data_IF_934817042234
#
_entry.id   IF_934817042234
#
_cell.length_a   1.000
_cell.length_b   1.000
_cell.length_c   1.000
_cell.angle_alpha   90.00
_cell.angle_beta   90.00
_cell.angle_gamma   90.00
#
_symmetry.space_group_name_H-M   'P 1'
#
loop_
_entity.id
_entity.type
_entity.pdbx_description
1 polymer ?
#
# COMPACT_ATOMS: atom_id res chain seq x y z
N UNK A 1 20.42 26.06 -23.29
CA UNK A 1 19.98 25.98 -22.24
C UNK A 1 18.69 26.97 -21.95
N UNK A 2 17.26 26.30 -21.92
CA UNK A 2 16.32 27.09 -21.73
C UNK A 2 16.30 27.14 -19.72
N UNK A 3 15.70 28.61 -19.71
CA UNK A 3 15.54 28.79 -18.13
C UNK A 3 14.39 27.51 -17.35
N UNK A 4 13.69 26.79 -18.02
CA UNK A 4 12.62 26.23 -17.59
C UNK A 4 11.21 26.77 -17.28
N UNK A 5 10.58 26.38 -16.54
CA UNK A 5 9.27 27.32 -16.51
C UNK A 5 9.79 28.68 -15.12
N UNK A 6 9.27 30.25 -15.74
CA UNK A 6 9.57 30.79 -15.18
C UNK A 6 8.74 31.15 -13.40
N UNK A 7 9.31 30.77 -12.59
CA UNK A 7 8.30 31.25 -11.19
C UNK A 7 7.27 32.78 -11.07
N UNK A 8 6.10 32.56 -11.52
CA UNK A 8 5.57 33.99 -11.74
C UNK A 8 4.33 33.58 -11.05
N UNK A 9 4.01 33.29 -9.90
CA UNK A 9 2.40 32.36 -9.73
C UNK A 9 1.35 34.01 -9.10
N UNK A 10 0.02 33.76 -9.84
CA UNK A 10 -0.82 34.79 -9.29
C UNK A 10 -1.15 35.08 -7.98
N UNK A 11 -1.82 35.71 -7.41
CA UNK A 11 -2.73 35.60 -6.27
C UNK A 11 -3.80 34.46 -6.26
N UNK A 12 -3.69 34.00 -5.38
CA UNK A 12 -4.78 32.54 -4.78
C UNK A 12 -5.95 33.08 -4.81
N UNK A 13 -7.17 32.48 -5.91
CA UNK A 13 -8.36 33.07 -5.67
C UNK A 13 -9.26 31.94 -5.01
N UNK A 14 -10.59 32.84 -4.80
CA UNK A 14 -11.34 32.34 -3.44
C UNK A 14 -11.81 30.87 -4.08
N UNK A 15 -11.96 30.38 -5.62
CA UNK A 15 -12.62 29.33 -6.12
C UNK A 15 -11.57 28.19 -7.00
N UNK A 16 -10.35 28.20 -6.32
CA UNK A 16 -9.15 27.00 -6.38
C UNK A 16 -9.46 25.97 -6.50
N UNK A 17 -9.49 25.01 -7.58
CA UNK A 17 -9.44 23.86 -7.40
C UNK A 17 -8.08 22.93 -7.18
N UNK A 18 -8.14 21.62 -6.11
CA UNK A 18 -7.38 21.14 -5.43
C UNK A 18 -6.24 21.32 -7.01
N UNK A 19 -6.91 20.38 -7.75
CA UNK A 19 -5.74 20.54 -9.30
C UNK A 19 -5.24 21.19 -10.43
N UNK A 20 -5.79 22.74 -9.61
CA UNK A 20 -4.95 23.85 -10.43
C UNK A 20 -4.00 24.53 -8.93
N UNK A 21 -4.23 24.33 -7.72
CA UNK A 21 -3.24 24.78 -6.92
C UNK A 21 -2.14 23.61 -7.49
N UNK A 22 -2.14 22.34 -7.77
CA UNK A 22 -1.02 21.50 -7.87
C UNK A 22 -0.69 22.29 -9.01
N UNK A 23 -0.99 22.43 -10.56
CA UNK A 23 -0.45 22.66 -11.73
C UNK A 23 -0.21 24.15 -11.32
N UNK A 24 -0.32 25.21 -10.74
CA UNK A 24 -0.26 26.51 -10.68
C UNK A 24 0.93 27.18 -9.68
N UNK A 25 0.48 26.40 -8.80
CA UNK A 25 1.06 26.96 -6.81
C UNK A 25 2.47 26.10 -6.54
N UNK A 26 1.95 24.76 -6.71
CA UNK A 26 3.47 24.10 -6.61
C UNK A 26 4.69 23.91 -7.01
N UNK A 27 5.44 24.95 -7.36
CA UNK A 27 6.61 25.70 -8.01
C UNK A 27 7.66 25.50 -7.81
N UNK A 28 8.17 25.19 -6.15
CA UNK A 28 9.43 25.10 -5.87
C UNK A 28 9.38 23.88 -4.87
N UNK A 29 10.73 23.37 -4.45
CA UNK A 29 10.78 22.36 -3.10
C UNK A 29 10.17 21.60 -3.62
N UNK A 30 9.29 21.13 -1.98
CA UNK A 30 8.96 19.73 -1.90
C UNK A 30 7.39 20.15 -2.51
N UNK A 31 6.85 21.52 -2.67
CA UNK A 31 5.70 21.25 -3.11
C UNK A 31 5.87 20.95 -4.84
N UNK A 32 6.84 21.41 -5.54
CA UNK A 32 7.38 21.32 -6.71
C UNK A 32 7.27 19.64 -7.01
N UNK A 33 8.16 18.93 -6.13
CA UNK A 33 8.10 17.19 -5.98
C UNK A 33 6.49 16.49 -5.67
N UNK A 34 5.44 17.06 -4.88
CA UNK A 34 4.43 17.08 -4.59
C UNK A 34 3.64 16.74 -6.00
N UNK A 35 3.80 17.80 -6.60
CA UNK A 35 3.10 18.28 -8.27
C UNK A 35 3.40 17.09 -9.16
N UNK A 36 5.16 17.21 -8.97
CA UNK A 36 5.92 16.11 -9.96
C UNK A 36 5.35 14.65 -9.68
N UNK A 37 5.06 14.02 -8.58
CA UNK A 37 4.92 13.19 -8.19
C UNK A 37 2.82 12.81 -8.62
N UNK A 38 2.37 13.80 -8.65
CA UNK A 38 1.18 13.86 -8.92
C UNK A 38 0.93 13.80 -10.73
N UNK A 39 1.94 14.51 -10.96
CA UNK A 39 1.76 14.16 -12.50
C UNK A 39 2.34 13.13 -13.44
N UNK A 40 3.10 12.72 -12.65
CA UNK A 40 3.97 11.30 -13.09
C UNK A 40 2.92 10.37 -12.77
N UNK A 41 2.20 10.29 -11.71
CA UNK A 41 1.15 9.20 -10.94
C UNK A 41 0.03 9.22 -11.98
N UNK A 42 -0.59 10.30 -12.43
CA UNK A 42 -1.79 10.71 -13.78
C UNK A 42 -1.23 10.50 -15.06
N UNK A 43 0.02 11.15 -15.68
CA UNK A 43 0.08 10.75 -17.23
C UNK A 43 0.60 9.71 -17.07
N UNK A 44 1.30 8.54 -16.23
CA UNK A 44 2.09 7.76 -16.37
C UNK A 44 1.94 6.32 -16.12
N UNK A 45 2.08 6.67 -14.29
CA UNK A 45 1.58 5.54 -13.82
C UNK A 45 0.36 4.80 -14.25
N UNK A 46 -1.01 6.00 -14.48
CA UNK A 46 -1.96 5.23 -14.80
C UNK A 46 -2.45 5.09 -16.30
N UNK A 47 -1.07 4.93 -17.46
CA UNK A 47 -1.49 4.15 -18.45
C UNK A 47 -2.30 3.01 -18.48
N UNK A 48 -2.92 2.89 -19.71
CA UNK A 48 -3.76 1.12 -19.61
C UNK A 48 -2.61 -0.16 -19.46
N UNK A 49 -1.27 0.17 -19.83
CA UNK A 49 -0.42 -1.17 -19.84
C UNK A 49 0.17 -1.25 -18.20
N UNK A 50 0.48 -0.22 -17.72
CA UNK A 50 0.89 0.03 -15.92
C UNK A 50 -0.05 -0.45 -15.21
N UNK A 51 1.07 -1.60 -14.56
CA UNK A 51 0.28 -2.33 -13.16
C UNK A 51 0.34 -1.27 -12.43
N UNK A 52 -0.19 -0.61 -11.28
CA UNK A 52 0.18 0.09 -10.22
C UNK A 52 0.12 -0.66 -9.08
N UNK A 53 1.24 -1.12 -7.97
CA UNK A 53 1.45 -1.36 -6.70
C UNK A 53 1.36 -0.22 -5.71
N UNK A 54 0.91 -0.46 -4.78
CA UNK A 54 0.75 0.69 -4.07
C UNK A 54 1.01 0.25 -2.03
N UNK A 55 2.20 1.05 -1.53
CA UNK A 55 2.59 0.59 -0.19
C UNK A 55 2.09 1.48 0.94
N UNK A 56 1.73 1.03 2.10
CA UNK A 56 0.73 1.55 3.02
C UNK A 56 2.07 1.44 4.49
N UNK A 57 2.33 2.57 5.31
CA UNK A 57 2.93 2.56 5.77
C UNK A 57 2.95 3.54 7.13
N UNK A 58 2.94 3.77 8.14
CA UNK A 58 2.29 4.85 9.82
C UNK A 58 1.23 4.43 9.79
N UNK A 59 0.77 5.64 10.39
CA UNK A 59 -0.67 5.30 10.63
C UNK A 59 -1.62 6.22 9.92
N UNK A 60 -2.10 5.43 8.74
CA UNK A 60 -2.62 6.11 7.80
C UNK A 60 -3.99 5.81 8.31
N UNK A 61 -4.90 4.48 7.88
CA UNK A 61 -5.78 4.28 8.08
C UNK A 61 -6.82 4.48 9.43
N UNK A 62 -6.13 5.11 10.85
CA UNK A 62 -6.57 5.45 11.71
C UNK A 62 -7.26 7.01 11.64
N UNK A 63 -6.29 7.70 11.29
CA UNK A 63 -6.19 9.14 10.84
C UNK A 63 -7.95 9.07 9.93
N UNK A 64 -8.48 7.68 9.41
CA UNK A 64 -9.32 7.65 8.40
C UNK A 64 -9.60 7.69 6.71
N UNK A 65 -7.67 7.95 6.18
CA UNK A 65 -7.25 8.23 5.00
C UNK A 65 -7.89 6.88 4.21
N UNK A 66 -7.45 5.39 4.82
CA UNK A 66 -8.46 4.08 4.14
C UNK A 66 -9.12 4.75 3.33
N UNK A 67 -10.09 4.85 4.15
CA UNK A 67 -11.67 5.21 3.56
C UNK A 67 -11.65 6.99 2.49
N UNK A 68 -11.08 7.60 2.93
CA UNK A 68 -11.30 9.21 2.38
C UNK A 68 -10.13 9.13 0.86
N UNK A 69 -9.26 8.60 1.38
CA UNK A 69 -8.41 8.71 -0.13
C UNK A 69 -7.90 7.40 -1.00
N UNK A 70 -7.52 6.36 0.05
CA UNK A 70 -7.55 4.89 -0.73
C UNK A 70 -8.73 4.20 -1.85
N UNK A 71 -9.22 4.36 -0.53
CA UNK A 71 -10.71 3.39 -1.04
C UNK A 71 -11.37 3.92 -3.04
N UNK A 72 -11.63 5.79 -2.60
CA UNK A 72 -11.31 5.86 -3.99
C UNK A 72 -10.96 5.81 -5.06
N UNK A 73 -9.65 5.28 -5.02
CA UNK A 73 -8.03 5.16 -5.56
C UNK A 73 -8.60 3.85 -6.46
N UNK A 74 -9.02 3.00 -4.91
CA UNK A 74 -8.99 1.04 -5.49
C UNK A 74 -10.70 1.41 -6.17
N UNK A 75 -12.06 1.97 -5.79
CA UNK A 75 -12.79 2.35 -6.79
C UNK A 75 -12.59 2.27 -7.84
N UNK A 76 -11.47 3.56 -8.26
CA UNK A 76 -11.19 4.28 -9.83
C UNK A 76 -10.07 3.36 -10.82
N UNK A 77 -9.86 1.42 -9.96
CA UNK A 77 -9.30 1.01 -10.86
C UNK A 77 -7.82 1.73 -10.57
N UNK A 78 -7.19 2.49 -9.86
CA UNK A 78 -6.24 3.27 -9.55
C UNK A 78 -4.63 2.63 -8.90
N UNK A 79 -5.78 0.96 -8.45
CA UNK A 79 -4.70 0.84 -7.45
C UNK A 79 -4.84 -1.02 -7.90
N UNK A 80 -3.97 -1.47 -8.26
CA UNK A 80 -3.76 -2.71 -8.78
C UNK A 80 -3.55 -4.17 -7.91
N UNK A 81 -2.34 -3.61 -7.03
CA UNK A 81 -1.93 -4.04 -5.77
C UNK A 81 -1.57 -3.59 -4.30
N UNK A 82 -1.41 -4.44 -3.37
CA UNK A 82 -0.69 -3.19 -2.13
C UNK A 82 -0.58 -4.09 -0.87
N UNK A 83 0.67 -3.52 -0.80
CA UNK A 83 1.62 -4.18 0.46
C UNK A 83 1.34 -3.37 1.59
N UNK A 84 1.03 -3.29 2.46
CA UNK A 84 0.52 -3.15 3.94
C UNK A 84 1.39 -3.07 5.09
N UNK A 85 1.33 -2.24 5.79
CA UNK A 85 1.85 -2.92 7.83
C UNK A 85 0.09 -3.60 7.77
N UNK A 86 0.18 -4.50 8.58
CA UNK A 86 -0.43 -5.18 9.25
C UNK A 86 -1.75 -4.05 10.39
N UNK A 87 -1.14 -3.20 10.74
CA UNK A 87 -1.28 -1.99 11.62
C UNK A 87 -2.78 -1.45 10.96
N UNK A 88 -2.11 -1.02 9.94
CA UNK A 88 -2.98 -0.11 8.87
C UNK A 88 -4.31 -1.03 8.56
N UNK A 89 -3.92 -2.20 8.40
CA UNK A 89 -5.42 -3.08 7.71
C UNK A 89 -5.91 -3.18 9.43
N UNK A 90 -5.64 -3.81 10.22
CA UNK A 90 -6.25 -3.69 11.50
C UNK A 90 -7.33 -2.60 12.22
N UNK A 91 -6.05 -1.31 12.02
CA UNK A 91 -7.06 -0.40 12.40
C UNK A 91 -8.21 0.62 12.10
N UNK A 92 -7.98 0.12 10.37
CA UNK A 92 -9.04 0.78 9.39
C UNK A 92 -10.48 -0.12 9.70
N UNK A 93 -10.67 -1.68 9.94
CA UNK A 93 -11.44 -2.47 10.56
C UNK A 93 -12.49 -1.27 11.66
N UNK A 94 -11.97 -0.48 12.66
CA UNK A 94 -12.72 -0.25 13.56
C UNK A 94 -14.28 0.79 13.42
N UNK A 95 -14.08 1.17 12.95
CA UNK A 95 -15.10 1.91 11.40
C UNK A 95 -15.76 1.31 10.86
N UNK A 96 -15.01 0.03 10.00
CA UNK A 96 -16.31 -0.98 9.71
C UNK A 96 -16.70 -1.76 10.32
N UNK A 97 -16.57 -1.94 11.42
CA UNK A 97 -17.51 -2.73 12.60
C UNK A 97 -18.28 -1.68 13.43
N UNK A 98 -18.37 -0.50 12.95
CA UNK A 98 -19.21 0.37 14.05
C UNK A 98 -18.67 0.93 14.92
N UNK A 99 -16.83 0.95 14.80
CA UNK A 99 -16.71 2.06 16.29
C UNK A 99 -16.33 3.41 15.37
N UNK A 100 -15.97 4.19 16.40
CA UNK A 100 -15.32 5.49 16.17
C UNK A 100 -14.30 5.68 16.45
N UNK A 101 -13.47 7.05 16.37
CA UNK A 101 -11.87 7.63 16.36
C UNK A 101 -12.36 8.46 16.27
N UNK A 102 -11.39 9.57 17.72
CA UNK A 102 -11.81 11.05 17.40
C UNK A 102 -10.14 11.53 17.94
N UNK A 103 -10.30 12.50 17.48
CA UNK A 103 -8.87 13.58 17.33
C UNK A 103 -8.74 14.23 18.58
N UNK A 104 -8.03 14.00 19.00
CA UNK A 104 -7.07 15.05 20.38
C UNK A 104 -5.91 15.66 20.26
N UNK A 105 -5.17 16.30 21.12
CA UNK A 105 -4.09 16.68 21.14
C UNK A 105 -3.03 15.63 21.66
N UNK A 106 -1.52 16.31 20.51
CA UNK A 106 -0.67 14.90 21.02
C UNK A 106 -0.35 15.67 22.08
N UNK A 107 -0.95 16.61 23.16
CA UNK A 107 -0.19 16.92 24.49
C UNK A 107 -1.25 16.17 25.67
N UNK A 108 -1.83 15.89 25.52
CA UNK A 108 -3.08 14.56 26.28
C UNK A 108 -2.02 14.20 27.40
N UNK A 109 -2.63 13.66 28.87
CA UNK A 109 -2.00 13.52 30.05
C UNK A 109 -2.53 11.78 29.59
N UNK A 110 -1.46 10.63 29.21
CA UNK A 110 -1.00 9.13 28.98
C UNK A 110 -1.05 8.75 30.21
N UNK A 111 -1.14 9.38 31.20
CA UNK A 111 -1.81 8.37 32.65
C UNK A 111 -2.92 8.29 33.04
N UNK A 112 -3.81 9.71 32.72
CA UNK A 112 -5.31 9.62 32.62
C UNK A 112 -5.91 8.82 31.68
N UNK A 113 -5.54 8.84 30.22
CA UNK A 113 -6.00 7.97 29.41
C UNK A 113 -6.03 6.73 29.96
N UNK A 114 -4.60 6.51 30.27
CA UNK A 114 -4.36 4.84 31.16
C UNK A 114 -5.66 4.86 31.93
N UNK A 115 -6.10 5.46 32.66
CA UNK A 115 -6.48 4.93 33.68
C UNK A 115 -8.29 4.95 33.20
N UNK A 116 -8.33 5.85 32.42
CA UNK A 116 -10.38 6.11 31.66
C UNK A 116 -9.79 4.87 30.46
N UNK A 117 -8.89 4.08 30.54
CA UNK A 117 -9.30 2.80 29.55
C UNK A 117 -9.06 3.74 27.97
N UNK A 118 -8.52 4.67 27.66
CA UNK A 118 -9.00 5.16 26.42
C UNK A 118 -7.25 4.65 25.97
N UNK A 119 -7.48 4.31 24.85
CA UNK A 119 -6.18 3.96 23.27
C UNK A 119 -5.82 5.38 23.04
N UNK A 120 -4.78 5.80 22.51
CA UNK A 120 -3.99 6.60 21.79
C UNK A 120 -3.14 5.99 21.12
N UNK A 121 -2.92 6.97 19.37
CA UNK A 121 -2.69 6.70 18.37
C UNK A 121 -1.99 8.45 18.13
N UNK A 122 -1.44 9.13 18.34
CA UNK A 122 -0.63 10.26 18.28
C UNK A 122 -1.84 11.42 18.97
N UNK A 123 -2.39 11.87 18.09
CA UNK A 123 -3.76 12.75 18.06
C UNK A 123 -4.74 12.58 17.85
N UNK A 124 -5.15 10.97 17.62
CA UNK A 124 -6.43 10.32 17.68
C UNK A 124 -6.44 9.33 19.21
N UNK A 125 -7.49 9.00 19.54
CA UNK A 125 -8.32 8.41 20.35
C UNK A 125 -9.45 7.67 20.92
N UNK A 126 -9.15 6.38 21.18
CA UNK A 126 -10.91 5.77 21.01
C UNK A 126 -10.94 4.42 22.30
N UNK A 127 -11.96 4.40 22.76
CA UNK A 127 -11.98 3.76 23.93
C UNK A 127 -11.25 1.93 23.32
N UNK A 128 -10.68 1.61 24.51
CA UNK A 128 -10.09 0.01 24.93
C UNK A 128 -11.01 -0.92 24.37
N UNK A 129 -11.96 -1.08 24.59
CA UNK A 129 -13.70 -1.49 23.89
C UNK A 129 -13.91 -1.71 22.59
N UNK A 130 -13.67 -0.47 21.77
CA UNK A 130 -13.23 -0.73 20.28
C UNK A 130 -12.13 -2.18 19.89
N UNK A 131 -10.81 -1.70 21.04
CA UNK A 131 -9.92 -3.50 20.49
C UNK A 131 -10.67 -4.73 20.39
N UNK A 132 -10.91 -4.31 21.53
CA UNK A 132 -11.80 -5.78 22.57
C UNK A 132 -12.32 -6.59 21.77
N UNK A 133 -13.82 -5.89 21.23
CA UNK A 133 -14.37 -5.95 20.45
C UNK A 133 -14.30 -6.54 18.71
N UNK A 134 -13.32 -5.82 18.12
CA UNK A 134 -12.46 -5.63 17.03
C UNK A 134 -11.52 -6.84 17.21
N UNK A 135 -10.97 -7.39 18.34
CA UNK A 135 -10.62 -8.58 18.55
C UNK A 135 -11.61 -10.22 18.59
N UNK A 136 -12.31 -9.69 19.03
CA UNK A 136 -13.55 -10.61 19.15
C UNK A 136 -14.24 -10.74 17.74
N UNK A 137 -14.45 -10.10 17.14
CA UNK A 137 -14.51 -10.04 16.09
C UNK A 137 -13.45 -10.88 14.78
N UNK A 138 -12.39 -10.69 14.67
CA UNK A 138 -11.52 -11.31 13.84
C UNK A 138 -10.98 -13.05 14.59
N UNK A 139 -11.05 -12.90 15.87
CA UNK A 139 -11.10 -14.12 16.45
C UNK A 139 -12.56 -15.22 15.32
N UNK A 140 -13.63 -14.69 15.83
CA UNK A 140 -14.67 -15.17 15.16
C UNK A 140 -14.59 -15.42 13.73
N UNK A 141 -14.33 -14.67 12.80
CA UNK A 141 -13.67 -14.73 11.43
C UNK A 141 -12.83 -15.57 11.07
N UNK A 142 -11.60 -15.44 11.90
CA UNK A 142 -10.54 -17.06 11.62
C UNK A 142 -10.68 -18.04 12.33
N UNK A 143 -11.60 -18.12 13.28
CA UNK A 143 -12.03 -19.85 13.58
C UNK A 143 -12.97 -20.40 12.13
N UNK A 144 -13.27 -19.92 11.15
CA UNK A 144 -13.61 -20.15 9.97
C UNK A 144 -13.18 -21.28 9.05
N UNK A 145 -13.83 -22.30 8.47
CA UNK A 145 -13.34 -23.44 8.02
C UNK A 145 -12.42 -23.03 6.45
N UNK A 146 -12.25 -21.88 6.09
CA UNK A 146 -11.42 -21.07 4.75
C UNK A 146 -9.87 -20.38 5.24
N UNK A 147 -10.02 -20.51 6.74
CA UNK A 147 -8.80 -20.18 7.24
C UNK A 147 -7.89 -21.03 7.84
N UNK A 148 -8.68 -22.52 8.05
CA UNK A 148 -8.04 -23.20 9.01
C UNK A 148 -6.95 -24.49 7.91
N UNK A 149 -6.09 -23.37 7.68
CA UNK A 149 -4.71 -23.61 6.48
C UNK A 149 -4.05 -22.50 6.49
N UNK A 150 -2.48 -22.97 6.15
CA UNK A 150 -1.28 -21.71 5.75
C UNK A 150 -1.95 -21.12 4.68
N UNK A 151 -1.67 -20.11 4.76
CA UNK A 151 -2.53 -18.99 3.45
C UNK A 151 -1.22 -17.89 3.14
N UNK A 152 -1.16 -17.23 2.21
CA UNK A 152 -0.68 -16.13 1.90
C UNK A 152 -1.33 -14.97 2.37
N UNK A 153 -0.63 -14.11 2.96
CA UNK A 153 -1.51 -12.90 3.58
C UNK A 153 -2.09 -11.83 2.40
N UNK A 154 -2.13 -11.97 1.12
CA UNK A 154 -3.17 -11.98 0.27
C UNK A 154 -4.46 -12.75 0.50
N UNK A 155 -4.49 -14.37 0.26
CA UNK A 155 -5.34 -15.33 0.97
C UNK A 155 -6.50 -14.71 1.83
N UNK A 156 -5.35 -14.75 2.82
CA UNK A 156 -5.70 -14.09 4.41
C UNK A 156 -7.07 -12.94 4.08
N UNK A 157 -6.16 -11.81 3.74
CA UNK A 157 -6.55 -10.32 3.47
C UNK A 157 -7.66 -10.28 2.64
N UNK A 158 -7.90 -11.10 1.39
CA UNK A 158 -9.22 -11.31 1.12
C UNK A 158 -10.23 -11.71 1.19
N UNK A 159 -10.10 -13.09 2.04
CA UNK A 159 -11.01 -13.38 2.91
C UNK A 159 -11.39 -13.15 3.93
N UNK A 160 -10.99 -12.40 4.96
CA UNK A 160 -10.94 -11.06 6.04
C UNK A 160 -11.79 -9.85 5.06
N UNK A 161 -11.56 -9.44 3.73
CA UNK A 161 -12.18 -8.23 3.40
C UNK A 161 -13.84 -8.90 2.87
N UNK A 162 -13.98 -9.82 2.39
CA UNK A 162 -15.30 -10.36 2.69
C UNK A 162 -16.22 -10.38 3.52
N UNK A 163 -15.09 -10.49 5.17
CA UNK A 163 -16.74 -10.99 5.98
C UNK A 163 -16.48 -9.62 6.90
N UNK A 164 -15.88 -8.15 6.30
CA UNK A 164 -16.05 -6.87 7.03
C UNK A 164 -16.70 -6.59 5.70
N UNK A 165 -16.49 -6.41 4.78
CA UNK A 165 -17.15 -5.92 3.44
C UNK A 165 -19.21 -6.57 3.68
N UNK A 166 -19.15 -7.27 4.19
CA UNK A 166 -20.47 -8.13 4.44
C UNK A 166 -20.95 -7.41 5.69
N UNK A 167 -19.96 -6.94 6.57
CA UNK A 167 -20.41 -6.37 7.98
C UNK A 167 -20.62 -4.89 7.93
N UNK A 168 -20.23 -4.41 7.16
CA UNK A 168 -20.04 -3.15 6.69
C UNK A 168 -21.66 -2.84 6.19
N UNK A 169 -21.92 -3.73 5.13
CA UNK A 169 -23.49 -3.71 4.39
C UNK A 169 -24.80 -3.81 5.21
N UNK A 170 -24.35 -4.90 6.17
CA UNK A 170 -25.37 -5.49 7.53
C UNK A 170 -25.62 -3.98 8.05
N UNK A 171 -24.85 -3.02 8.25
CA UNK A 171 -24.95 -2.58 9.56
C UNK A 171 -25.31 -1.06 8.56
N UNK A 172 -25.16 -1.13 7.67
CA UNK A 172 -25.71 0.30 6.68
C UNK A 172 -24.57 1.25 6.92
N UNK A 173 -23.61 1.07 6.84
CA UNK A 173 -22.04 1.51 7.00
C UNK A 173 -21.85 2.44 5.46
N UNK A 174 -22.02 3.79 5.49
CA UNK A 174 -21.14 4.27 4.08
C UNK A 174 -19.72 4.31 3.89
N UNK A 175 -18.76 4.23 5.39
CA UNK A 175 -17.72 3.73 5.59
C UNK A 175 -17.56 2.10 4.83
N UNK A 176 -16.33 2.29 4.09
CA UNK A 176 -15.54 0.81 3.61
C UNK A 176 -14.38 0.95 3.72
N UNK A 177 -13.94 -0.13 4.44
CA UNK A 177 -12.54 -0.61 4.36
C UNK A 177 -11.42 -0.32 3.51
N UNK A 178 -10.34 -0.20 3.53
CA UNK A 178 -9.13 -0.94 2.56
C UNK A 178 -9.02 -2.56 1.89
N UNK A 179 -10.07 -2.67 2.66
CA UNK A 179 -10.04 -4.50 2.53
C UNK A 179 -11.31 -4.78 2.14
N UNK A 180 -12.29 -4.51 2.60
CA UNK A 180 -13.67 -4.34 2.02
C UNK A 180 -13.70 -4.27 0.36
N UNK A 181 -13.15 -2.40 0.41
CA UNK A 181 -12.72 -2.23 -1.52
C UNK A 181 -12.24 -3.47 -2.20
N UNK A 182 -10.92 -3.48 -1.90
CA UNK A 182 -9.88 -4.42 -2.45
C UNK A 182 -10.54 -5.39 -2.56
N UNK A 183 -11.19 -6.56 -1.37
CA UNK A 183 -12.54 -7.47 -2.28
C UNK A 183 -13.03 -7.87 -3.29
N UNK A 184 -13.58 -6.13 -3.13
CA UNK A 184 -14.68 -5.77 -4.26
C UNK A 184 -14.05 -5.59 -5.53
N UNK A 185 -12.82 -5.19 -5.44
CA UNK A 185 -12.23 -4.53 -6.96
C UNK A 185 -10.87 -5.47 -6.94
N UNK A 186 -10.85 -7.05 -6.61
CA UNK A 186 -9.95 -8.17 -6.90
C UNK A 186 -8.89 -7.85 -6.51
N UNK A 187 -8.14 -6.73 -5.40
CA UNK A 187 -6.91 -6.19 -5.91
C UNK A 187 -6.71 -6.97 -4.56
N UNK A 188 -5.45 -8.02 -4.61
CA UNK A 188 -4.78 -8.47 -3.28
C UNK A 188 -3.72 -7.23 -2.56
N UNK A 189 -3.99 -7.84 -1.45
CA UNK A 189 -3.32 -7.12 -0.28
C UNK A 189 -2.30 -7.97 0.57
N UNK A 190 -1.37 -7.73 0.62
CA UNK A 190 -0.08 -8.32 1.12
C UNK A 190 0.47 -7.70 2.30
N UNK A 191 1.34 -7.75 3.10
CA UNK A 191 1.65 -7.78 4.52
C UNK A 191 3.08 -8.40 4.85
N UNK A 192 4.20 -7.78 4.57
CA UNK A 192 5.32 -7.93 4.56
C UNK A 192 6.13 -8.61 6.18
N UNK A 193 5.48 -8.49 7.11
CA UNK A 193 5.18 -8.55 8.73
C UNK A 193 4.14 -8.95 9.33
N UNK A 194 3.39 -9.96 8.67
CA UNK A 194 2.21 -10.51 9.24
C UNK A 194 1.89 -11.04 10.96
N UNK A 195 3.10 -10.83 11.35
CA UNK A 195 2.86 -11.43 13.19
C UNK A 195 3.20 -9.87 13.76
N UNK A 196 3.59 -8.86 13.27
CA UNK A 196 3.89 -7.34 13.46
C UNK A 196 2.54 -6.65 13.75
N UNK A 197 1.33 -6.93 13.50
CA UNK A 197 0.07 -6.60 13.84
C UNK A 197 -1.45 -7.03 14.70
N UNK A 198 -1.72 -6.35 15.27
CA UNK A 198 -3.26 -7.35 16.18
C UNK A 198 -3.62 -8.48 15.31
N UNK A 199 -3.88 -8.06 14.03
CA UNK A 199 -4.33 -9.55 13.36
C UNK A 199 -3.23 -10.62 13.61
N UNK A 200 -1.97 -10.77 13.46
CA UNK A 200 -1.33 -11.79 13.61
C UNK A 200 -1.24 -11.83 14.77
N UNK A 201 -1.49 -10.98 15.73
CA UNK A 201 -1.59 -11.53 17.74
C UNK A 201 -2.75 -12.22 17.73
N UNK A 202 -3.58 -12.32 16.79
CA UNK A 202 -4.83 -12.96 17.42
C UNK A 202 -4.64 -14.35 16.47
N UNK A 203 -4.13 -14.58 15.51
CA UNK A 203 -3.70 -16.05 14.62
C UNK A 203 -2.66 -16.26 16.04
N UNK A 204 -2.01 -15.40 16.14
CA UNK A 204 -1.06 -16.81 17.36
C UNK A 204 -1.68 -16.99 18.31
N UNK A 205 -2.62 -16.08 19.38
CA UNK A 205 -3.47 -16.88 20.15
C UNK A 205 -4.16 -18.03 19.84
N UNK A 206 -5.15 -18.02 18.49
CA UNK A 206 -5.59 -19.19 18.12
C UNK A 206 -5.20 -20.23 17.31
N UNK A 207 -3.87 -20.37 17.64
CA UNK A 207 -2.58 -21.00 17.05
C UNK A 207 -2.54 -22.19 18.67
N UNK A 208 -2.12 -21.57 19.73
CA UNK A 208 -2.03 -22.11 20.63
C UNK A 208 -3.00 -22.37 21.36
N UNK A 209 -4.71 -22.26 20.96
CA UNK A 209 -5.73 -23.16 21.02
C UNK A 209 -5.76 -24.07 19.74
N UNK A 210 -5.04 -24.47 19.25
CA UNK A 210 -5.22 -25.52 18.49
C UNK A 210 -5.93 -25.43 17.08
N UNK A 211 -6.10 -23.66 16.74
CA UNK A 211 -6.08 -23.48 15.58
C UNK A 211 -4.93 -23.95 14.20
N UNK A 212 -5.67 -23.71 13.19
CA UNK A 212 -4.56 -24.42 11.97
C UNK A 212 -4.17 -23.24 11.09
N UNK A 213 -4.68 -21.90 11.31
CA UNK A 213 -4.51 -20.92 10.40
C UNK A 213 -2.85 -20.85 10.40
N UNK A 214 -2.47 -20.66 9.56
CA UNK A 214 -0.74 -19.83 9.69
C UNK A 214 -0.42 -19.17 8.06
N UNK A 215 0.81 -18.45 8.27
CA UNK A 215 1.21 -17.50 7.64
C UNK A 215 2.14 -18.36 6.94
N UNK A 216 1.47 -17.73 5.22
CA UNK A 216 3.19 -18.69 4.31
C UNK A 216 3.96 -17.17 3.58
N UNK A 217 4.91 -16.96 4.14
CA UNK A 217 5.45 -15.73 3.84
C UNK A 217 6.67 -15.95 2.23
N UNK A 218 6.31 -17.35 1.82
CA UNK A 218 6.98 -17.90 0.78
C UNK A 218 6.17 -17.46 -0.86
N UNK A 219 4.36 -17.88 -0.46
CA UNK A 219 3.65 -17.41 -0.94
C UNK A 219 3.72 -15.92 -1.69
N UNK A 220 3.81 -15.74 -0.69
CA UNK A 220 3.73 -13.87 -0.64
C UNK A 220 4.99 -13.42 -1.51
N UNK A 221 6.14 -13.63 -1.32
CA UNK A 221 7.33 -13.14 -1.98
C UNK A 221 7.28 -13.74 -3.76
N UNK A 222 6.99 -15.29 -3.85
CA UNK A 222 6.37 -15.70 -5.23
C UNK A 222 5.29 -15.09 -5.79
N UNK A 223 4.06 -14.46 -5.45
CA UNK A 223 2.58 -13.94 -5.72
C UNK A 223 3.26 -12.23 -6.56
N UNK A 224 3.59 -11.67 -5.46
CA UNK A 224 3.95 -10.50 -5.82
C UNK A 224 5.13 -10.28 -6.50
N UNK A 225 6.28 -11.30 -6.84
CA UNK A 225 7.13 -11.24 -7.64
C UNK A 225 5.94 -11.37 -9.00
N UNK A 226 5.38 -12.78 -8.97
CA UNK A 226 4.56 -12.89 -9.97
C UNK A 226 3.54 -12.28 -10.64
N UNK A 227 3.30 -11.12 -9.64
CA UNK A 227 2.77 -9.51 -10.18
C UNK A 227 3.42 -8.80 -11.18
N UNK A 228 4.63 -8.58 -10.82
CA UNK A 228 5.52 -7.59 -11.18
C UNK A 228 6.41 -8.38 -12.60
N UNK A 229 6.47 -9.54 -12.57
CA UNK A 229 7.14 -10.57 -14.13
C UNK A 229 6.22 -10.60 -14.64
N UNK A 230 4.28 -10.75 -14.30
CA UNK A 230 3.33 -10.92 -15.42
C UNK A 230 2.98 -9.28 -16.10
N UNK A 231 3.09 -8.67 -15.26
CA UNK A 231 2.71 -6.53 -15.58
C UNK A 231 3.75 -6.39 -17.21
N UNK A 232 5.20 -6.77 -16.75
CA UNK A 232 6.10 -6.68 -18.03
C UNK A 232 6.46 -7.92 -18.72
N UNK A 233 5.81 -9.26 -18.60
CA UNK A 233 6.16 -10.32 -19.72
C UNK A 233 4.41 -9.90 -20.22
N UNK A 234 3.52 -9.15 -20.01
CA UNK A 234 2.94 -9.19 -20.96
C UNK A 234 2.58 -8.07 -22.33
N UNK A 235 4.18 -7.30 -21.94
CA UNK A 235 4.12 -6.28 -23.05
C UNK A 235 3.94 -4.93 -22.10
N UNK A 236 3.71 -5.22 -20.71
CA UNK A 236 3.17 -3.38 -19.64
C UNK A 236 4.48 -3.24 -18.74
N UNK A 237 4.02 -2.63 -18.18
CA UNK A 237 4.85 -2.12 -17.48
C UNK A 237 5.01 -2.07 -15.51
N UNK A 238 5.58 -1.25 -14.94
CA UNK A 238 5.18 -1.86 -13.23
C UNK A 238 5.43 -0.51 -12.74
N UNK A 239 4.58 -0.19 -11.97
CA UNK A 239 4.63 1.10 -11.32
C UNK A 239 4.56 0.72 -9.70
N UNK A 240 5.39 1.83 -8.49
CA UNK A 240 5.30 1.77 -7.43
C UNK A 240 4.69 2.82 -6.98
N UNK A 241 3.66 3.23 -6.46
CA UNK A 241 3.66 4.58 -5.03
C UNK A 241 3.98 3.96 -3.82
N UNK A 242 4.81 4.57 -3.34
CA UNK A 242 4.99 4.27 -2.35
C UNK A 242 4.69 5.58 -0.78
N UNK A 243 3.61 4.80 -0.15
CA UNK A 243 3.33 6.08 1.17
C UNK A 243 4.24 5.52 2.43
N UNK A 244 5.09 6.52 2.72
CA UNK A 244 5.68 6.46 3.67
C UNK A 244 7.32 5.57 3.48
N UNK A 245 7.39 4.39 4.20
CA UNK A 245 8.70 3.55 3.72
C UNK A 245 8.57 2.27 4.66
N UNK A 246 9.55 2.27 5.24
CA UNK A 246 10.11 0.68 6.15
C UNK A 246 9.92 -0.40 5.49
N UNK A 247 9.38 -2.19 6.21
CA UNK A 247 9.05 -3.07 5.40
C UNK A 247 8.12 -3.18 4.04
N UNK A 248 6.88 -2.42 4.30
CA UNK A 248 6.21 -2.67 3.09
C UNK A 248 6.59 -1.89 1.98
N UNK A 249 8.20 -0.57 1.94
CA UNK A 249 8.73 -0.47 0.69
C UNK A 249 9.58 -1.30 0.22
N UNK A 250 10.31 -2.25 1.60
CA UNK A 250 11.36 -3.17 0.76
C UNK A 250 10.56 -4.11 0.06
N UNK A 251 9.66 -4.66 0.72
CA UNK A 251 9.29 -5.91 0.04
C UNK A 251 8.01 -5.79 -1.23
N UNK A 252 7.52 -4.69 -1.64
CA UNK A 252 7.37 -4.18 -2.92
C UNK A 252 8.28 -4.23 -4.02
N UNK A 253 9.82 -3.67 -3.65
CA UNK A 253 10.78 -3.26 -4.01
C UNK A 253 11.70 -4.80 -4.65
N UNK A 254 11.49 -5.76 -3.59
CA UNK A 254 12.19 -6.60 -3.77
C UNK A 254 11.96 -7.57 -4.92
N UNK A 255 10.52 -7.82 -5.01
CA UNK A 255 10.13 -8.34 -6.78
C UNK A 255 11.49 -8.75 -7.36
N UNK A 256 12.09 -7.34 -7.70
CA UNK A 256 12.90 -6.88 -8.97
C UNK A 256 14.07 -7.77 -8.28
N UNK A 257 14.92 -7.68 -7.07
CA UNK A 257 16.18 -9.09 -6.88
C UNK A 257 15.55 -10.02 -6.56
N UNK A 258 14.66 -10.36 -6.56
CA UNK A 258 14.13 -11.86 -7.05
C UNK A 258 13.96 -12.31 -8.21
N UNK A 259 13.68 -11.62 -8.94
CA UNK A 259 13.41 -11.84 -10.54
C UNK A 259 14.72 -12.16 -11.12
N UNK A 260 15.69 -10.80 -10.74
CA UNK A 260 16.89 -10.72 -11.48
C UNK A 260 18.06 -11.61 -10.68
N UNK A 261 18.17 -11.33 -9.44
CA UNK A 261 19.73 -12.02 -8.74
C UNK A 261 19.22 -13.52 -8.17
N UNK A 262 18.23 -13.48 -7.52
CA UNK A 262 17.63 -14.93 -7.15
C UNK A 262 17.07 -16.04 -7.97
N UNK A 263 16.12 -15.45 -8.92
CA UNK A 263 15.92 -16.34 -10.02
C UNK A 263 16.51 -16.46 -11.48
N UNK A 264 17.82 -15.14 -11.40
CA UNK A 264 18.25 -15.41 -12.67
C UNK A 264 17.19 -15.19 -13.95
N UNK A 265 16.49 -14.31 -13.89
CA UNK A 265 15.83 -14.23 -15.30
C UNK A 265 16.48 -12.74 -15.20
N UNK A 266 16.52 -12.50 -16.94
CA UNK A 266 16.53 -11.08 -17.10
C UNK A 266 15.73 -10.32 -17.48
N UNK A 267 15.95 -9.28 -16.79
CA UNK A 267 14.56 -8.23 -16.15
C UNK A 267 14.92 -6.90 -15.49
N UNK A 268 14.56 -5.79 -16.08
CA UNK A 268 14.73 -4.29 -15.46
C UNK A 268 14.12 -4.02 -14.37
N UNK A 269 14.82 -3.32 -13.73
CA UNK A 269 13.29 -2.64 -12.35
C UNK A 269 11.79 -2.23 -12.72
N UNK A 270 11.39 -1.59 -11.87
CA UNK A 270 9.98 -0.92 -11.96
C UNK A 270 10.09 0.51 -13.08
N UNK A 271 9.54 0.22 -13.81
CA UNK A 271 9.24 1.47 -14.72
C UNK A 271 9.09 2.91 -14.19
N UNK A 272 8.49 2.98 -13.03
CA UNK A 272 7.83 3.95 -12.26
C UNK A 272 7.56 4.15 -10.84
N UNK A 273 8.20 5.34 -10.10
CA UNK A 273 8.16 5.30 -8.96
C UNK A 273 8.30 6.62 -8.44
N UNK A 274 7.45 6.22 -7.51
CA UNK A 274 6.96 7.87 -6.72
C UNK A 274 6.83 6.98 -5.11
N UNK A 275 7.83 8.47 -4.53
CA UNK A 275 7.69 8.09 -2.93
C UNK A 275 7.54 9.31 -1.85
N UNK A 276 6.29 9.10 -0.91
CA UNK A 276 6.12 10.68 -0.59
C UNK A 276 6.91 9.52 1.09
N UNK A 277 7.71 10.94 1.69
CA UNK A 277 8.05 10.48 2.95
C UNK A 277 8.61 11.01 3.56
N UNK A 278 8.53 11.04 5.08
CA UNK A 278 9.36 11.76 5.90
C UNK A 278 10.74 11.58 6.20
N UNK A 279 11.47 10.41 6.29
CA UNK A 279 12.70 9.54 6.53
C UNK A 279 13.63 10.24 5.93
N UNK A 280 14.78 10.74 6.06
CA UNK A 280 16.18 11.16 5.67
C UNK A 280 16.77 10.26 5.71
N UNK A 281 18.13 10.14 3.97
CA UNK A 281 18.46 9.56 3.88
C UNK A 281 19.78 9.16 4.39
N UNK A 282 20.45 10.06 5.47
CA UNK A 282 21.54 10.20 5.86
C UNK A 282 21.46 9.33 6.99
N UNK A 283 20.54 8.65 7.62
CA UNK A 283 20.32 7.65 8.92
C UNK A 283 20.36 6.56 8.64
N UNK A 284 20.69 5.87 7.42
CA UNK A 284 20.78 5.22 6.69
C UNK A 284 19.84 4.00 6.59
N UNK A 285 18.80 4.21 7.20
CA UNK A 285 17.54 3.87 7.39
C UNK A 285 16.68 3.40 5.64
N UNK A 286 16.27 2.19 5.57
CA UNK A 286 15.46 1.83 4.15
C UNK A 286 14.53 2.91 3.57
N UNK A 287 13.85 3.84 4.75
CA UNK A 287 12.98 4.43 4.52
C UNK A 287 13.06 5.53 3.26
N UNK A 288 14.51 5.94 3.97
CA UNK A 288 14.88 7.59 4.08
C UNK A 288 15.58 6.56 2.15
N UNK A 289 16.10 5.70 2.07
CA UNK A 289 17.09 5.27 1.12
C UNK A 289 16.42 5.79 -0.52
N UNK A 290 17.10 6.12 -1.42
CA UNK A 290 16.90 6.95 -2.78
C UNK A 290 16.89 6.13 -4.01
N UNK A 291 16.13 6.58 -4.56
CA UNK A 291 15.37 6.14 -6.37
C UNK A 291 16.87 5.65 -6.45
N UNK A 292 18.17 6.54 -6.40
CA UNK A 292 19.44 6.53 -7.60
C UNK A 292 20.55 5.13 -6.32
N UNK A 293 20.04 4.93 -5.20
CA UNK A 293 20.54 3.70 -4.31
C UNK A 293 19.79 2.35 -4.74
N UNK A 294 18.48 2.48 -5.33
CA UNK A 294 17.72 1.73 -5.56
C UNK A 294 17.83 1.13 -6.77
N UNK A 295 18.44 1.73 -8.02
CA UNK A 295 19.23 1.42 -8.90
C UNK A 295 19.75 0.35 -9.08
N UNK A 296 20.92 0.63 -7.63
CA UNK A 296 22.11 -0.19 -7.83
C UNK A 296 22.06 -2.03 -7.49
N UNK A 297 20.61 -2.16 -6.48
CA UNK A 297 20.24 -2.59 -6.24
C UNK A 297 19.11 -3.60 -7.19
N UNK A 298 18.86 -3.52 -8.81
CA UNK A 298 17.90 -3.50 -9.49
C UNK A 298 16.46 -3.14 -9.29
N UNK A 299 16.04 -2.43 -8.37
CA UNK A 299 14.32 -2.37 -8.10
C UNK A 299 13.95 -1.16 -8.98
N UNK A 300 14.70 -0.36 -9.75
CA UNK A 300 14.01 1.17 -10.60
C UNK A 300 14.63 0.52 -12.06
N UNK A 301 14.36 0.65 -12.82
CA UNK A 301 14.81 0.68 -14.30
C UNK A 301 16.08 1.74 -14.80
N UNK A 302 16.96 1.91 -14.49
CA UNK A 302 18.17 2.76 -14.66
C UNK A 302 17.63 4.01 -15.81
N UNK A 303 17.05 3.39 -16.93
CA UNK A 303 16.34 4.49 -17.90
C UNK A 303 15.36 5.10 -17.85
N UNK A 304 14.77 4.92 -16.38
CA UNK A 304 13.31 5.57 -16.21
C UNK A 304 13.79 6.58 -14.68
N UNK A 305 15.16 7.17 -14.79
CA UNK A 305 15.48 7.24 -13.48
C UNK A 305 14.87 8.57 -13.47
N UNK A 306 14.45 9.70 -15.02
CA UNK A 306 13.87 11.08 -14.65
C UNK A 306 12.70 10.49 -14.12
N UNK A 307 11.59 9.53 -13.96
CA UNK A 307 10.73 8.73 -13.82
C UNK A 307 10.73 8.45 -12.23
N UNK A 308 11.23 8.93 -11.18
CA UNK A 308 11.45 8.69 -10.15
C UNK A 308 11.88 9.69 -9.41
N UNK A 309 10.34 9.82 -8.37
CA UNK A 309 10.27 11.05 -7.37
C UNK A 309 10.48 10.76 -6.04
N UNK A 310 10.94 11.63 -5.23
CA UNK A 310 10.77 11.33 -3.96
C UNK A 310 10.32 13.02 -3.30
N UNK A 311 9.40 13.06 -2.85
CA UNK A 311 8.65 13.86 -1.72
C UNK A 311 8.98 14.11 -0.25
N UNK A 312 9.73 14.66 0.05
CA UNK A 312 9.79 14.73 1.43
C UNK A 312 8.76 15.51 2.02
N UNK A 313 7.63 14.85 2.95
CA UNK A 313 6.33 14.95 3.34
C UNK A 313 5.80 14.63 4.19
N UNK A 314 4.85 15.05 4.93
CA UNK A 314 4.11 14.12 5.56
C UNK A 314 2.77 13.36 4.56
N UNK A 315 2.40 12.01 4.66
CA UNK A 315 1.43 11.40 4.07
C UNK A 315 0.01 12.11 4.32
N UNK A 316 0.36 12.06 5.44
CA UNK A 316 -1.43 12.56 5.74
C UNK A 316 -1.93 13.91 5.12
N UNK A 317 -1.32 14.92 4.62
CA UNK A 317 -0.71 16.14 3.45
C UNK A 317 -1.11 16.01 2.04
N UNK A 318 -0.33 14.65 1.78
CA UNK A 318 -0.03 14.28 0.39
C UNK A 318 -0.67 13.54 -0.06
N UNK A 319 -1.31 12.81 0.74
CA UNK A 319 -2.82 11.66 0.20
C UNK A 319 -3.39 11.72 -0.42
N UNK A 320 -4.10 12.87 0.39
CA UNK A 320 -5.59 13.73 0.35
C UNK A 320 -5.16 14.13 -1.15
N UNK A 321 -3.95 15.29 -1.64
CA UNK A 321 -4.23 16.01 -2.41
C UNK A 321 -3.36 14.87 -3.75
N UNK A 322 -2.74 13.98 -3.65
CA UNK A 322 -2.28 13.25 -5.06
C UNK A 322 -3.70 12.59 -5.47
N UNK A 323 -4.89 11.99 -4.26
CA UNK A 323 -5.75 11.50 -4.79
C UNK A 323 -7.04 12.19 -5.44
N UNK A 324 -7.09 13.43 -4.98
CA UNK A 324 -7.61 14.69 -5.44
C UNK A 324 -7.46 15.17 -6.69
N UNK A 325 -6.14 15.11 -7.30
CA UNK A 325 -5.52 15.38 -8.37
C UNK A 325 -5.68 14.29 -9.20
N UNK A 326 -5.93 12.76 -8.93
CA UNK A 326 -5.82 11.72 -9.66
C UNK A 326 -7.40 11.82 -10.33
N UNK A 327 -8.14 11.70 -9.46
CA UNK A 327 -9.43 11.50 -9.81
C UNK A 327 -10.06 13.05 -10.27
N UNK A 328 -9.72 14.25 -10.19
CA UNK A 328 -9.67 14.98 -11.00
C UNK A 328 -9.84 15.36 -12.80
N UNK A 329 -7.99 14.72 -12.83
CA UNK A 329 -7.68 14.13 -14.32
C UNK A 329 -7.35 13.25 -14.92
N UNK A 330 -7.48 11.93 -14.12
CA UNK A 330 -7.83 10.61 -14.85
C UNK A 330 -8.89 10.52 -14.84
N UNK A 331 -9.36 9.53 -16.01
CA UNK A 331 -10.67 8.59 -15.91
C UNK A 331 -10.54 7.15 -15.30
N UNK A 332 -11.67 6.68 -14.20
CA UNK A 332 -11.41 5.15 -13.98
C UNK A 332 -10.79 4.52 -14.99
N UNK A 333 -10.11 3.97 -14.61
CA UNK A 333 -9.55 2.45 -15.18
C UNK A 333 -10.66 0.92 -15.07
N UNK A 334 -10.70 -0.07 -15.49
CA UNK A 334 -11.13 -1.06 -15.14
C UNK A 334 -9.97 -1.93 -14.64
N UNK A 335 -10.93 -2.95 -13.21
CA UNK A 335 -10.17 -3.20 -12.34
C UNK A 335 -9.15 -4.28 -12.83
N UNK A 336 -8.18 -4.58 -12.97
CA UNK A 336 -7.22 -5.91 -13.01
C UNK A 336 -8.00 -7.08 -12.70
N UNK A 337 -8.41 -6.78 -11.70
CA UNK A 337 -8.79 -8.27 -10.31
C UNK A 337 -7.75 -9.24 -10.12
N UNK A 338 -6.09 -9.07 -9.74
CA UNK A 338 -5.05 -9.66 -9.89
C UNK A 338 -5.42 -10.80 -8.54
N UNK A 339 -5.83 -10.68 -8.01
CA UNK A 339 -6.35 -11.73 -6.36
C UNK A 339 -6.24 -13.02 -7.37
N UNK A 340 -7.61 -12.72 -8.33
CA UNK A 340 -8.10 -14.09 -9.53
C UNK A 340 -7.01 -14.59 -10.13
N UNK A 341 -6.40 -14.01 -10.78
CA UNK A 341 -5.02 -13.96 -11.47
C UNK A 341 -4.18 -14.46 -11.22
N UNK A 342 -3.47 -14.42 -9.64
CA UNK A 342 -2.37 -14.89 -8.94
C UNK A 342 -1.79 -16.40 -9.27
N UNK A 343 -3.07 -17.42 -9.43
CA UNK A 343 -2.57 -18.70 -9.88
C UNK A 343 -2.07 -18.92 -11.14
N UNK A 344 -2.65 -18.08 -11.62
CA UNK A 344 -1.88 -18.07 -13.40
C UNK A 344 -0.57 -17.44 -13.62
N UNK A 345 -0.20 -16.32 -12.99
CA UNK A 345 0.82 -15.73 -12.92
C UNK A 345 1.79 -16.20 -12.45
N UNK A 346 1.47 -17.04 -10.95
CA UNK A 346 2.44 -18.15 -10.28
C UNK A 346 3.37 -18.80 -11.38
N UNK A 347 2.18 -19.31 -11.71
CA UNK A 347 2.43 -20.58 -12.97
C UNK A 347 3.46 -19.97 -13.93
N UNK A 348 3.22 -19.30 -14.28
CA UNK A 348 3.80 -18.28 -15.66
C UNK A 348 5.14 -18.10 -15.04
N UNK A 349 5.46 -17.59 -13.90
CA UNK A 349 6.88 -17.00 -12.72
C UNK A 349 7.63 -18.67 -12.64
N UNK A 350 6.51 -19.66 -12.31
CA UNK A 350 7.57 -20.52 -11.68
C UNK A 350 7.64 -21.46 -13.18
N UNK A 351 7.20 -21.27 -14.17
CA UNK A 351 7.79 -21.83 -15.61
C UNK A 351 9.10 -21.25 -16.03
N UNK A 352 8.81 -19.41 -16.12
CA UNK A 352 10.23 -19.28 -16.07
C UNK A 352 11.52 -19.06 -15.40
N UNK A 353 11.27 -19.78 -13.98
CA UNK A 353 12.61 -19.80 -13.47
C UNK A 353 12.91 -21.10 -13.86
N UNK A 354 12.17 -21.90 -13.91
CA UNK A 354 12.21 -23.87 -14.14
C UNK A 354 13.18 -23.79 -15.26
N UNK A 355 12.81 -22.66 -16.11
CA UNK A 355 13.66 -22.53 -17.24
C UNK A 355 15.19 -21.85 -17.60
N UNK A 356 15.40 -20.87 -16.96
CA UNK A 356 16.02 -20.28 -15.88
C UNK A 356 17.30 -20.90 -15.06
N UNK A 357 16.89 -21.92 -13.69
CA UNK A 357 17.18 -22.44 -13.03
C UNK A 357 18.30 -22.31 -13.67
N UNK A 358 19.68 -22.34 -12.92
CA UNK A 358 21.36 -22.53 -12.95
C UNK A 358 21.23 -23.98 -12.49
N UNK A 359 21.70 -24.81 -13.20
CA UNK A 359 22.03 -26.13 -13.01
C UNK A 359 23.04 -26.33 -11.75
N UNK A 360 22.77 -27.24 -11.12
CA UNK A 360 23.22 -27.18 -9.68
C UNK A 360 24.52 -26.90 -9.40
N UNK A 361 25.28 -25.56 -9.20
CA UNK A 361 26.29 -25.51 -9.26
C UNK A 361 26.92 -25.95 -8.42
N UNK A 362 28.44 -26.25 -8.41
CA UNK A 362 29.40 -26.88 -7.29
C UNK A 362 29.64 -25.70 -6.49
N UNK A 363 28.65 -24.94 -5.97
CA UNK A 363 29.64 -24.35 -4.19
C UNK A 363 28.69 -24.31 -3.00
#
# INVERSE_FOLDING_TARGET
MSYGRKLDPHPIPTNLSVADLVDDYFLAYNAARLREACRLFVNKMLAPDVTVGVTLSGALTPTGLGHAALVPLIDAGMIDWIVSTGANLYHDLHRSLGFELFQTSPFVDDVELRAQKIIRIYDIVFDQEVLLKSDAFLRRVLAAPEFQRRLSTAELHYHLGKYVRARELRLGLTHRSVLGAAFDAGVPVYTSSPGDSTIGMNVAALRLAGGQLGFDPEADVNETTAVVYGAKTSGGKSAVLIIGGGSPKNFILQTEPQIQEIMGIDEKGHDYFVQITDARPDTGGLSGATPSEAVTWGKVDPDQLPDSIVCYTDSTLALPILTAYALAKHAPRPHKRLYEQRPALLAALTAAYLQNRPADSEF
#
